data_IF_768673616092
#
_entry.id   IF_768673616092
#
_cell.length_a   1.000
_cell.length_b   1.000
_cell.length_c   1.000
_cell.angle_alpha   90.00
_cell.angle_beta   90.00
_cell.angle_gamma   90.00
#
_symmetry.space_group_name_H-M   'P 1'
#
loop_
_entity.id
_entity.type
_entity.pdbx_description
1 polymer ?
#
# COMPACT_ATOMS: atom_id res chain seq x y z
N UNK A 1 17.43 1.68 -2.66
CA UNK A 1 16.40 1.19 -3.16
C UNK A 1 14.93 1.42 -2.73
N UNK A 2 13.75 1.43 -3.68
CA UNK A 2 12.43 2.17 -2.94
C UNK A 2 11.57 0.76 -3.55
N UNK A 3 10.27 0.69 -2.23
CA UNK A 3 9.62 -0.29 -2.07
C UNK A 3 8.02 0.87 -1.57
N UNK A 4 7.37 0.18 -2.33
CA UNK A 4 5.76 0.82 -2.46
C UNK A 4 4.93 0.04 -1.32
N UNK A 5 4.46 0.69 -0.73
CA UNK A 5 3.34 0.09 0.45
C UNK A 5 2.03 0.02 -0.42
N UNK A 6 1.31 -1.39 -0.48
CA UNK A 6 0.57 -1.23 -0.57
C UNK A 6 -0.73 -0.90 0.58
N UNK A 7 -2.04 -0.67 0.42
CA UNK A 7 -2.83 -0.04 1.46
C UNK A 7 -3.24 -0.70 2.39
N UNK A 8 -2.84 -2.43 1.93
CA UNK A 8 -3.58 -3.46 3.11
C UNK A 8 -2.22 -3.40 4.41
N UNK A 9 -1.15 -3.00 3.76
CA UNK A 9 -0.17 -2.66 5.02
C UNK A 9 0.21 -1.56 5.29
N UNK A 10 -0.25 -0.15 5.04
CA UNK A 10 -0.42 1.01 5.57
C UNK A 10 -1.62 1.02 6.05
N UNK A 11 -2.94 0.46 6.41
CA UNK A 11 -3.88 0.14 7.06
C UNK A 11 -3.69 -0.35 8.70
N UNK A 12 -2.67 -1.19 8.38
CA UNK A 12 -2.16 -1.90 9.23
C UNK A 12 -1.66 -1.24 10.42
N UNK A 13 -0.78 0.17 10.32
CA UNK A 13 -0.16 0.89 11.03
C UNK A 13 -1.52 1.41 11.99
N UNK A 14 -2.55 1.67 11.37
CA UNK A 14 -3.74 2.31 12.16
C UNK A 14 -4.03 1.63 13.34
N UNK A 15 -3.71 0.34 13.77
CA UNK A 15 -4.23 -1.06 14.18
C UNK A 15 -3.00 -1.32 14.93
N UNK A 16 -2.32 -0.54 16.35
CA UNK A 16 -1.02 -0.54 17.04
C UNK A 16 -0.82 -1.77 17.49
N UNK A 17 -2.57 -2.22 18.54
CA UNK A 17 -2.26 -3.37 19.54
C UNK A 17 -2.07 -4.72 18.47
N UNK A 18 -2.36 -4.48 17.40
CA UNK A 18 -2.43 -5.68 16.52
C UNK A 18 -1.09 -7.02 16.10
N UNK A 19 -1.11 -7.73 16.36
CA UNK A 19 -0.38 -8.33 15.11
C UNK A 19 0.27 -8.17 14.45
N UNK A 20 -0.46 -8.06 13.14
CA UNK A 20 -0.58 -7.47 11.84
C UNK A 20 0.21 -6.33 11.96
N UNK A 21 0.05 -5.55 12.88
CA UNK A 21 0.63 -4.22 12.93
C UNK A 21 2.39 -4.54 13.09
N UNK A 22 2.37 -4.89 14.40
CA UNK A 22 3.85 -5.37 14.74
C UNK A 22 4.71 -6.46 13.43
N UNK A 23 4.16 -7.69 12.88
CA UNK A 23 4.75 -8.04 12.09
C UNK A 23 5.31 -6.93 10.91
N UNK A 24 3.98 -5.60 10.36
CA UNK A 24 4.60 -5.22 9.47
C UNK A 24 5.54 -4.17 10.40
N UNK A 25 5.78 -3.83 11.12
CA UNK A 25 6.78 -2.63 11.61
C UNK A 25 8.03 -3.35 11.93
N UNK A 26 8.11 -4.65 12.27
CA UNK A 26 9.48 -6.01 12.09
C UNK A 26 9.71 -5.49 10.03
N UNK A 27 8.82 -5.61 9.78
CA UNK A 27 9.33 -5.65 8.12
C UNK A 27 9.80 -4.51 7.63
N UNK A 28 9.40 -3.33 8.52
CA UNK A 28 9.83 -2.20 7.89
C UNK A 28 11.18 -1.55 8.10
N UNK A 29 11.06 -2.37 9.73
CA UNK A 29 12.79 -2.16 10.13
C UNK A 29 13.44 -2.87 9.85
N UNK A 30 13.46 -3.93 9.12
CA UNK A 30 14.35 -5.03 8.66
C UNK A 30 14.74 -4.08 7.19
N UNK A 31 13.80 -3.81 6.27
CA UNK A 31 13.91 -2.94 5.08
C UNK A 31 14.58 -2.33 5.11
N UNK A 32 14.36 -1.39 6.19
CA UNK A 32 15.04 -0.02 6.16
C UNK A 32 16.59 0.01 6.47
N UNK A 33 16.78 -1.04 7.45
CA UNK A 33 18.09 -1.16 7.48
C UNK A 33 18.72 -1.97 6.40
N UNK A 34 18.35 -2.56 5.37
CA UNK A 34 18.87 -2.90 4.24
C UNK A 34 18.99 -1.77 3.40
N UNK A 35 18.46 -0.35 3.64
CA UNK A 35 18.59 0.78 2.58
C UNK A 35 17.55 1.12 1.78
N UNK A 36 16.33 0.31 2.13
CA UNK A 36 14.60 0.96 1.28
C UNK A 36 13.84 2.20 1.75
N UNK A 37 13.94 2.76 1.08
CA UNK A 37 13.25 4.02 0.92
C UNK A 37 11.80 3.39 0.77
N UNK A 38 10.95 3.72 1.55
CA UNK A 38 9.38 3.66 1.80
C UNK A 38 8.62 4.52 0.97
N UNK A 39 7.67 4.30 -0.15
CA UNK A 39 6.89 5.12 -0.88
C UNK A 39 5.70 4.65 -0.71
N UNK A 40 4.28 6.08 -1.17
CA UNK A 40 3.00 5.59 -0.92
C UNK A 40 3.00 6.55 -2.30
N UNK A 41 1.45 6.07 -2.56
CA UNK A 41 1.19 6.70 -4.11
C UNK A 41 -0.37 7.57 -3.02
N UNK A 42 -0.85 8.33 -3.97
CA UNK A 42 -2.05 9.33 -3.21
C UNK A 42 -3.38 8.28 -3.22
N UNK A 43 -3.43 7.27 -4.12
CA UNK A 43 -4.40 6.24 -3.72
C UNK A 43 -4.43 4.85 -2.40
N UNK A 44 -3.16 4.81 -2.20
CA UNK A 44 -3.32 4.38 -0.49
C UNK A 44 -3.51 5.30 0.17
N UNK A 45 -3.64 6.32 -0.03
CA UNK A 45 -4.17 7.33 0.80
C UNK A 45 -5.19 7.30 0.87
N UNK A 46 -5.89 7.32 -0.04
CA UNK A 46 -7.42 7.83 -0.34
C UNK A 46 -8.31 6.20 0.31
N UNK A 47 -7.71 5.05 0.27
CA UNK A 47 -8.19 3.57 -0.17
C UNK A 47 -8.02 4.03 2.02
N UNK A 48 -6.69 3.84 2.69
CA UNK A 48 -6.86 4.48 3.67
C UNK A 48 -7.93 5.06 4.64
N UNK A 49 -8.00 6.30 3.63
CA UNK A 49 -9.06 7.38 4.29
C UNK A 49 -10.67 6.22 4.44
N UNK A 50 -11.17 5.67 3.67
CA UNK A 50 -11.98 4.95 3.38
C UNK A 50 -12.28 3.86 4.40
N UNK A 51 -11.27 2.95 4.73
CA UNK A 51 -11.40 1.65 5.76
C UNK A 51 -11.11 2.61 7.32
N UNK A 52 -10.50 3.70 7.85
CA UNK A 52 -10.20 3.75 9.03
C UNK A 52 -11.34 4.43 9.47
N UNK A 53 -12.07 5.43 8.37
CA UNK A 53 -13.09 6.23 8.82
C UNK A 53 -14.39 5.39 8.89
N UNK A 54 -14.38 3.87 7.78
CA UNK A 54 -15.75 3.45 8.08
C UNK A 54 -15.86 3.00 9.50
N UNK A 55 -17.68 3.14 9.54
CA UNK A 55 -17.80 2.50 10.62
C UNK A 55 -17.51 1.03 11.13
N UNK A 56 -17.27 0.49 12.62
CA UNK A 56 -16.70 -0.62 13.27
C UNK A 56 -17.94 -1.68 12.47
N UNK A 57 -19.27 -1.68 12.57
CA UNK A 57 -19.97 -2.62 11.73
C UNK A 57 -19.79 -3.34 10.01
N UNK A 58 -18.92 -2.07 9.85
CA UNK A 58 -18.56 -2.29 8.28
C UNK A 58 -17.11 -2.22 8.17
N UNK A 59 -16.22 -3.27 8.69
CA UNK A 59 -14.83 -3.17 9.22
C UNK A 59 -13.87 -2.28 8.58
N UNK A 60 -14.61 -1.00 9.23
CA UNK A 60 -13.81 0.56 9.39
C UNK A 60 -12.91 0.14 10.78
N UNK A 61 -12.77 1.47 11.09
CA UNK A 61 -12.07 1.54 12.61
C UNK A 61 -12.78 2.57 13.21
N UNK A 62 -13.89 3.57 12.60
CA UNK A 62 -14.84 4.36 13.07
C UNK A 62 -13.64 5.34 13.23
N UNK A 63 -12.97 6.24 13.00
CA UNK A 63 -11.95 7.17 13.01
C UNK A 63 -13.03 8.33 12.71
N UNK A 64 -12.61 9.52 13.44
CA UNK A 64 -13.18 10.85 12.83
C UNK A 64 -12.12 11.44 11.76
N UNK A 65 -12.64 12.34 10.82
CA UNK A 65 -12.06 12.78 9.53
C UNK A 65 -10.81 13.68 10.46
N UNK A 66 -10.96 14.34 11.21
CA UNK A 66 -9.71 15.45 12.46
C UNK A 66 -9.14 14.10 12.33
N UNK A 67 -9.45 12.99 13.30
CA UNK A 67 -7.95 12.23 13.77
C UNK A 67 -7.10 11.76 12.64
N UNK A 68 -8.03 11.77 11.37
CA UNK A 68 -7.72 10.56 10.36
C UNK A 68 -6.90 11.62 9.15
N UNK A 69 -7.39 12.89 9.85
CA UNK A 69 -5.69 13.85 9.22
C UNK A 69 -4.63 13.71 9.48
N UNK A 70 -4.99 14.10 11.04
CA UNK A 70 -3.88 13.94 11.79
C UNK A 70 -2.81 12.62 11.31
N UNK A 71 -3.16 11.11 11.22
CA UNK A 71 -2.77 10.41 10.95
C UNK A 71 -2.03 10.59 9.50
N UNK A 72 -2.66 11.10 8.71
CA UNK A 72 -2.07 11.03 6.86
C UNK A 72 -0.95 11.49 7.07
N UNK A 73 -0.70 12.94 7.80
CA UNK A 73 0.41 13.93 8.11
C UNK A 73 1.37 12.89 8.46
N UNK A 74 1.25 11.91 9.26
CA UNK A 74 2.03 11.04 10.29
C UNK A 74 2.74 10.46 9.01
N UNK A 75 1.43 9.57 8.06
CA UNK A 75 2.19 8.73 6.94
C UNK A 75 2.63 9.60 6.09
N UNK A 76 2.32 10.98 5.82
CA UNK A 76 3.35 11.77 4.78
C UNK A 76 5.00 12.09 5.09
N UNK A 77 4.88 12.01 6.30
CA UNK A 77 6.04 12.72 6.72
C UNK A 77 7.20 11.13 7.21
N UNK A 78 6.55 9.74 7.61
CA UNK A 78 7.53 8.55 7.08
C UNK A 78 7.91 8.11 6.21
N UNK A 79 6.77 8.19 5.12
CA UNK A 79 6.82 8.04 3.87
C UNK A 79 6.62 8.71 2.85
N UNK A 80 7.69 8.67 1.35
CA UNK A 80 7.68 9.25 0.33
C UNK A 80 6.60 9.20 -0.35
N UNK A 81 5.28 10.52 -0.40
CA UNK A 81 4.09 10.79 -0.93
C UNK A 81 4.83 10.87 -2.76
N UNK A 82 4.87 9.81 -3.68
CA UNK A 82 4.84 9.93 -4.75
C UNK A 82 3.80 10.38 -5.59
N UNK A 83 3.99 11.70 -6.61
CA UNK A 83 2.66 12.15 -7.19
C UNK A 83 1.84 11.53 -8.07
N UNK A 84 0.42 11.80 -8.35
CA UNK A 84 -0.11 11.49 -9.55
C UNK A 84 0.11 12.04 -10.93
N UNK A 85 0.52 11.58 -12.17
CA UNK A 85 1.12 11.83 -12.79
C UNK A 85 0.12 11.27 -14.15
N UNK A 86 -0.10 11.77 -14.92
CA UNK A 86 -0.60 11.23 -16.22
C UNK A 86 -0.64 10.18 -16.85
N UNK A 87 0.42 9.84 -16.87
CA UNK A 87 1.33 8.60 -17.53
C UNK A 87 0.80 7.24 -16.30
N UNK A 88 0.63 7.61 -15.13
CA UNK A 88 -0.26 6.33 -14.36
C UNK A 88 -1.66 6.14 -15.10
N UNK A 89 -2.41 6.66 -15.69
CA UNK A 89 -3.73 6.46 -16.01
C UNK A 89 -3.33 5.66 -17.45
N UNK A 90 -2.31 6.14 -18.15
CA UNK A 90 -1.87 5.44 -19.41
C UNK A 90 -1.53 4.02 -19.31
N UNK A 91 -0.17 3.77 -17.91
CA UNK A 91 0.02 2.73 -18.06
C UNK A 91 -1.17 1.53 -17.35
N UNK A 92 -1.76 2.11 -16.74
CA UNK A 92 -3.13 1.39 -16.01
C UNK A 92 -4.03 0.81 -16.94
N UNK A 93 -3.75 1.78 -18.26
CA UNK A 93 -5.40 1.18 -19.02
C UNK A 93 -4.09 -0.09 -20.25
N UNK A 94 -3.28 -0.03 -20.22
CA UNK A 94 -2.52 -0.78 -21.21
C UNK A 94 -2.54 -2.16 -20.10
N UNK A 95 -2.37 -2.03 -18.63
CA UNK A 95 -2.52 -3.25 -17.75
C UNK A 95 -3.86 -3.64 -17.75
N UNK A 96 -4.57 -2.56 -17.45
CA UNK A 96 -6.31 -3.76 -17.46
C UNK A 96 -6.62 -4.91 -19.35
N UNK A 97 -6.08 -3.48 -19.84
CA UNK A 97 -6.23 -4.21 -21.29
C UNK A 97 -5.44 -5.77 -21.40
N UNK A 98 -3.86 -5.60 -21.20
CA UNK A 98 -3.01 -6.61 -21.40
C UNK A 98 -3.51 -7.65 -20.68
N UNK A 99 -3.78 -8.07 -19.05
CA UNK A 99 -3.85 -9.17 -18.34
C UNK A 99 -5.93 -8.83 -18.21
N UNK A 100 -6.28 -8.26 -18.78
CA UNK A 100 -7.54 -8.99 -18.76
C UNK A 100 -8.53 -9.00 -17.39
N UNK A 101 -7.95 -7.09 -16.74
CA UNK A 101 -8.30 -7.20 -15.38
C UNK A 101 -9.82 -6.53 -15.40
N UNK A 102 -10.25 -7.11 -14.58
CA UNK A 102 -12.07 -7.47 -14.24
C UNK A 102 -12.03 -6.48 -12.59
N UNK A 103 -13.68 -5.94 -12.74
CA UNK A 103 -13.97 -5.30 -11.21
C UNK A 103 -12.98 -4.83 -10.44
N UNK A 104 -12.43 -4.96 -9.21
CA UNK A 104 -11.92 -4.25 -8.32
C UNK A 104 -10.32 -4.48 -8.36
N UNK A 105 -10.30 -5.14 -8.85
CA UNK A 105 -9.12 -5.45 -9.23
C UNK A 105 -8.26 -4.50 -9.88
N UNK A 106 -8.91 -3.78 -10.37
CA UNK A 106 -9.02 -2.61 -11.88
C UNK A 106 -7.74 -1.33 -10.40
N UNK A 107 -8.58 -1.51 -9.11
CA UNK A 107 -7.73 -0.84 -8.39
C UNK A 107 -6.28 -1.39 -8.05
N UNK A 108 -6.11 -2.18 -7.97
CA UNK A 108 -4.77 -2.96 -7.42
C UNK A 108 -3.51 -2.69 -8.92
N UNK A 109 -4.29 -2.95 -10.14
CA UNK A 109 -3.33 -2.58 -11.55
C UNK A 109 -2.97 -0.85 -11.89
N UNK A 110 -3.66 0.30 -10.52
CA UNK A 110 -3.30 1.14 -10.88
C UNK A 110 -2.26 1.41 -9.54
N UNK A 111 -2.50 0.17 -8.69
CA UNK A 111 -0.79 0.92 -7.74
C UNK A 111 0.47 0.36 -8.34
N UNK A 112 0.30 -0.96 -10.11
CA UNK A 112 1.22 -1.42 -10.21
C UNK A 112 1.63 -0.13 -10.97
N UNK A 113 0.85 0.10 -11.81
CA UNK A 113 0.89 1.34 -12.62
C UNK A 113 1.73 2.63 -11.90
N UNK A 114 1.36 2.91 -11.15
CA UNK A 114 1.77 3.87 -10.48
C UNK A 114 3.67 3.55 -10.16
N UNK A 115 4.21 1.86 -10.14
CA UNK A 115 5.02 1.64 -9.83
C UNK A 115 5.96 1.49 -11.12
N UNK A 116 5.55 1.54 -12.19
CA UNK A 116 5.94 1.95 -13.30
C UNK A 116 6.24 3.22 -13.61
N UNK A 117 5.12 3.92 -13.70
CA UNK A 117 5.64 5.08 -13.49
C UNK A 117 6.82 5.94 -13.54
N UNK A 118 6.97 5.27 -11.93
CA UNK A 118 8.11 6.14 -10.87
C UNK A 118 9.20 4.90 -10.82
N UNK A 119 9.44 3.95 -11.70
CA UNK A 119 10.74 3.29 -11.64
C UNK A 119 10.90 2.31 -10.41
N UNK A 120 9.62 1.76 -10.00
CA UNK A 120 9.84 1.23 -8.76
C UNK A 120 9.43 -0.41 -8.44
N UNK A 121 10.23 -1.01 -8.43
CA UNK A 121 10.36 -2.98 -8.84
C UNK A 121 9.22 -3.52 -7.64
N UNK A 122 9.61 -3.37 -6.51
CA UNK A 122 9.20 -3.93 -5.15
C UNK A 122 8.00 -3.85 -4.78
N UNK A 123 6.79 -3.93 -4.38
CA UNK A 123 6.48 -3.86 -3.80
C UNK A 123 5.75 -5.10 -2.29
N UNK A 124 5.40 -4.08 -1.12
CA UNK A 124 5.25 -4.44 0.02
C UNK A 124 3.65 -5.20 0.26
N UNK A 125 2.77 -6.23 0.24
CA UNK A 125 1.75 -6.21 0.22
C UNK A 125 0.99 -7.31 1.22
N UNK A 126 0.20 -7.33 2.07
CA UNK A 126 -0.69 -8.53 2.82
C UNK A 126 -0.90 -9.46 1.83
N UNK A 127 -1.28 -8.89 0.48
CA UNK A 127 -2.82 -9.56 -0.09
C UNK A 127 -1.67 -10.15 -2.03
N UNK A 128 -0.49 -10.51 -1.67
CA UNK A 128 -0.08 -11.29 -2.93
C UNK A 128 -0.62 -11.81 -4.05
N UNK A 129 -1.81 -12.68 -3.92
CA UNK A 129 -2.45 -13.05 -4.88
C UNK A 129 -3.09 -11.93 -5.55
N UNK A 130 -3.29 -10.72 -5.12
CA UNK A 130 -3.60 -9.58 -6.44
C UNK A 130 -3.30 -9.03 -6.89
N UNK A 131 -1.77 -9.43 -6.97
CA UNK A 131 -0.10 -8.80 -8.04
C UNK A 131 0.12 -9.72 -8.44
N UNK A 132 -0.29 -10.93 -8.47
CA UNK A 132 0.92 -11.96 -9.10
C UNK A 132 1.04 -11.97 -10.53
N UNK A 133 -0.23 -11.26 -11.06
CA UNK A 133 -0.49 -11.73 -12.58
C UNK A 133 0.48 -10.77 -13.05
N UNK A 134 1.18 -9.74 -12.32
CA UNK A 134 2.15 -8.71 -13.05
C UNK A 134 3.61 -9.10 -13.17
N UNK A 135 4.03 -9.46 -14.22
CA UNK A 135 5.20 -10.02 -14.37
C UNK A 135 6.59 -9.21 -14.40
N UNK A 136 6.32 -7.86 -13.89
CA UNK A 136 7.56 -7.20 -13.97
C UNK A 136 7.80 -6.02 -12.55
N UNK A 137 6.99 -6.96 -11.40
CA UNK A 137 7.23 -6.64 -10.01
C UNK A 137 7.59 -7.67 -9.04
N UNK A 138 7.99 -6.98 -8.06
CA UNK A 138 8.43 -8.27 -7.00
C UNK A 138 7.88 -8.21 -5.38
N UNK A 139 7.20 -9.23 -5.36
CA UNK A 139 6.46 -8.82 -4.12
C UNK A 139 7.22 -9.30 -3.13
N UNK A 140 6.92 -8.41 -2.19
CA UNK A 140 7.68 -8.53 -1.00
C UNK A 140 6.54 -9.02 -0.34
N UNK A 141 6.87 -9.84 1.04
CA UNK A 141 5.95 -10.13 2.10
C UNK A 141 6.26 -9.96 3.06
N UNK A 142 5.26 -9.57 4.47
CA UNK A 142 4.99 -8.94 5.91
C UNK A 142 5.92 -9.88 6.21
N UNK A 143 6.96 -10.07 7.25
CA UNK A 143 7.31 -11.20 8.12
C UNK A 143 6.28 -11.55 9.06
N UNK A 144 6.42 -13.06 9.24
CA UNK A 144 5.45 -13.33 10.70
C UNK A 144 5.98 -12.46 11.39
N UNK A 145 5.27 -12.66 12.70
CA UNK A 145 5.79 -11.94 13.69
C UNK A 145 6.17 -13.72 14.67
N UNK A 146 7.16 -13.24 15.18
CA UNK A 146 7.84 -14.58 15.93
C UNK A 146 6.71 -14.86 17.38
N UNK A 147 6.06 -15.67 17.72
CA UNK A 147 5.22 -15.66 18.74
C UNK A 147 6.10 -15.77 19.71
N UNK A 148 6.05 -14.94 20.55
CA UNK A 148 6.61 -15.35 22.15
C UNK A 148 5.49 -14.09 22.73
#
# INVERSE_FOLDING_TARGET
MRVLLDTSVVVRLAQPTTPSCKAVLNTLDELGQQGYEFCIVPQVIYEYWVVVTRPLANNGLAFSADDTTLEIAKLASLFTVLRDERTVFEHWQQLVTSYKVIGKNAHDARIVAAMHRHGINDLLTLNPKDFRRYAKINLLGVLPTTGN
#
